data_IF_747184040977
#
_entry.id   IF_747184040977
#
_cell.length_a   1.000
_cell.length_b   1.000
_cell.length_c   1.000
_cell.angle_alpha   90.00
_cell.angle_beta   90.00
_cell.angle_gamma   90.00
#
_symmetry.space_group_name_H-M   'P 1'
#
loop_
_entity.id
_entity.type
_entity.pdbx_description
1 polymer ?
#
# COMPACT_ATOMS: atom_id res chain seq x y z
N UNK A 1 1.61 -12.24 12.08
CA UNK A 1 2.05 -11.20 10.81
C UNK A 1 1.58 -10.10 11.23
N UNK A 2 0.41 -9.55 11.77
CA UNK A 2 -0.23 -8.41 11.97
C UNK A 2 0.67 -7.69 13.15
N UNK A 3 0.67 -8.62 14.08
CA UNK A 3 1.85 -8.29 15.35
C UNK A 3 3.22 -7.59 14.47
N UNK A 4 3.46 -7.28 13.77
CA UNK A 4 5.19 -7.35 12.95
C UNK A 4 4.39 -5.01 13.14
N UNK A 5 5.32 -5.12 13.99
CA UNK A 5 5.29 -2.62 13.92
C UNK A 5 5.92 -2.55 12.40
N UNK A 6 6.56 -3.02 11.90
CA UNK A 6 7.06 -2.82 10.58
C UNK A 6 6.12 -3.12 9.24
N UNK A 7 4.82 -3.29 9.43
CA UNK A 7 3.57 -3.70 8.61
C UNK A 7 2.66 -2.50 8.94
N UNK A 8 2.44 -1.82 7.72
CA UNK A 8 1.65 -0.37 7.68
C UNK A 8 0.39 -0.85 7.36
N UNK A 9 -0.05 -1.38 6.65
CA UNK A 9 -1.34 -1.88 6.33
C UNK A 9 -1.33 -3.73 5.47
N UNK A 10 -2.46 -4.07 5.51
CA UNK A 10 -2.55 -5.24 4.84
C UNK A 10 -4.08 -5.51 3.83
N UNK A 11 -3.57 -6.10 2.71
CA UNK A 11 -4.97 -5.67 1.86
C UNK A 11 -5.04 -7.41 1.74
N UNK A 12 -6.32 -7.93 1.19
CA UNK A 12 -6.56 -9.45 0.85
C UNK A 12 -7.39 -9.04 -0.34
N UNK A 13 -6.91 -9.83 -1.18
CA UNK A 13 -7.75 -10.41 -2.36
C UNK A 13 -8.53 -11.62 -1.87
N UNK A 14 -9.66 -12.10 -1.96
CA UNK A 14 -10.43 -12.86 -2.05
C UNK A 14 -11.69 -12.62 -2.92
N UNK A 15 -12.72 -13.44 -3.48
CA UNK A 15 -13.96 -13.30 -4.15
C UNK A 15 -14.66 -13.33 -3.29
N UNK A 16 -14.58 -14.77 -2.05
CA UNK A 16 -15.41 -14.62 -0.85
C UNK A 16 -15.65 -13.36 0.13
N UNK A 17 -15.86 -12.49 0.54
CA UNK A 17 -15.64 -11.34 1.13
C UNK A 17 -15.84 -12.26 2.81
N UNK A 18 -17.09 -12.77 3.06
CA UNK A 18 -17.73 -13.26 4.04
C UNK A 18 -16.63 -14.12 4.70
N UNK A 19 -16.08 -15.04 4.40
CA UNK A 19 -15.23 -15.41 5.00
C UNK A 19 -13.97 -14.59 6.09
N UNK A 20 -13.81 -13.74 5.29
CA UNK A 20 -12.77 -13.09 5.93
C UNK A 20 -13.29 -11.31 6.49
N UNK A 21 -14.78 -10.90 6.50
CA UNK A 21 -15.19 -9.39 6.62
C UNK A 21 -14.66 -9.58 8.30
N UNK A 22 -14.82 -10.63 9.27
CA UNK A 22 -14.20 -10.61 10.40
C UNK A 22 -13.23 -10.00 11.24
N UNK A 23 -12.04 -10.33 9.89
CA UNK A 23 -10.87 -9.64 10.12
C UNK A 23 -10.38 -8.12 10.20
N UNK A 24 -11.21 -7.61 8.87
CA UNK A 24 -11.55 -6.14 9.05
C UNK A 24 -12.08 -5.37 10.27
N UNK A 25 -13.03 -6.08 11.22
CA UNK A 25 -14.15 -5.23 11.60
C UNK A 25 -13.56 -5.43 13.79
N UNK A 26 -12.93 -6.44 13.61
CA UNK A 26 -12.29 -6.63 15.68
C UNK A 26 -11.35 -6.69 15.91
N UNK A 27 -10.45 -7.61 14.30
CA UNK A 27 -9.34 -8.45 15.46
C UNK A 27 -8.10 -7.80 14.77
N UNK A 28 -7.86 -7.28 13.53
CA UNK A 28 -6.83 -6.77 12.95
C UNK A 28 -6.79 -5.45 12.29
N UNK A 29 -6.76 -4.44 13.35
CA UNK A 29 -6.33 -2.73 12.63
C UNK A 29 -5.61 -2.32 11.56
N UNK A 30 -4.47 -3.38 11.10
CA UNK A 30 -4.16 -3.02 10.03
C UNK A 30 -4.37 -3.52 8.88
N UNK A 31 -5.37 -4.59 8.82
CA UNK A 31 -6.45 -4.92 7.72
C UNK A 31 -7.07 -3.66 7.00
N UNK A 32 -6.85 -3.70 5.99
CA UNK A 32 -7.04 -1.58 5.41
C UNK A 32 -8.28 -2.31 4.71
N UNK A 33 -8.82 -3.52 4.27
CA UNK A 33 -10.31 -4.21 3.54
C UNK A 33 -9.89 -5.83 2.99
N UNK A 34 -10.88 -6.17 2.38
CA UNK A 34 -10.63 -7.47 1.29
C UNK A 34 -11.61 -6.91 0.24
N UNK A 35 -10.75 -7.54 -0.85
CA UNK A 35 -11.14 -6.90 -2.33
C UNK A 35 -10.98 -8.35 -3.04
N UNK A 36 -12.43 -7.95 -3.88
CA UNK A 36 -12.66 -9.21 -4.94
C UNK A 36 -12.07 -8.92 -6.52
N UNK A 37 -11.94 -7.69 -6.42
CA UNK A 37 -11.33 -7.13 -7.53
C UNK A 37 -9.28 -6.69 -7.51
N UNK A 38 -8.67 -6.88 -8.16
CA UNK A 38 -7.36 -6.60 -8.53
C UNK A 38 -7.44 -5.09 -8.26
N UNK A 39 -8.32 -4.87 -9.25
CA UNK A 39 -8.04 -2.89 -9.59
C UNK A 39 -8.40 -2.37 -8.37
N UNK A 40 -9.34 -2.50 -7.58
CA UNK A 40 -9.36 -1.75 -6.09
C UNK A 40 -8.66 -2.46 -5.23
N UNK A 41 -7.30 -3.23 -5.25
CA UNK A 41 -6.26 -2.77 -4.37
C UNK A 41 -5.41 -1.99 -5.08
N UNK A 42 -5.12 -1.73 -6.25
CA UNK A 42 -4.16 -1.18 -6.70
C UNK A 42 -4.73 -0.08 -6.26
N UNK A 43 -5.47 0.66 -6.56
CA UNK A 43 -6.37 1.73 -6.18
C UNK A 43 -6.35 2.36 -4.31
N UNK A 44 -6.53 1.35 -3.98
CA UNK A 44 -6.30 1.19 -2.31
C UNK A 44 -4.84 1.52 -1.85
N UNK A 45 -4.01 0.65 -2.46
CA UNK A 45 -2.60 0.50 -2.25
C UNK A 45 -2.03 1.85 -2.93
N UNK A 46 -2.64 2.42 -4.08
CA UNK A 46 -2.07 3.93 -4.37
C UNK A 46 -2.61 5.33 -3.82
N UNK A 47 -3.86 5.22 -3.35
CA UNK A 47 -4.53 5.92 -2.36
C UNK A 47 -3.42 6.01 -1.01
N UNK A 48 -2.96 4.93 -0.34
CA UNK A 48 -1.82 4.62 0.90
C UNK A 48 -0.81 4.98 1.02
N UNK A 49 -0.56 4.83 -0.95
CA UNK A 49 0.84 5.18 -0.82
C UNK A 49 0.84 6.60 -1.15
N UNK A 50 0.05 7.92 -1.35
CA UNK A 50 -0.10 9.03 -1.58
C UNK A 50 -0.25 9.36 -0.07
N UNK A 51 -0.77 9.30 0.80
CA UNK A 51 -0.95 9.08 2.30
C UNK A 51 0.23 9.26 2.86
N UNK A 52 0.60 8.28 2.64
CA UNK A 52 2.93 8.15 3.41
C UNK A 52 2.82 9.14 2.84
N UNK A 53 3.06 9.80 1.44
CA UNK A 53 3.78 10.88 0.71
C UNK A 53 3.78 11.89 1.31
N UNK A 54 2.39 12.04 1.88
CA UNK A 54 1.15 13.55 2.03
C UNK A 54 2.08 13.67 3.64
N UNK A 55 1.92 12.68 4.51
CA UNK A 55 2.36 12.48 5.71
C UNK A 55 4.27 12.97 6.02
N UNK A 56 4.97 12.16 4.94
CA UNK A 56 6.38 12.40 4.86
C UNK A 56 7.03 13.57 4.31
N UNK A 57 5.86 14.79 3.33
CA UNK A 57 6.08 15.79 2.81
C UNK A 57 5.99 16.92 3.89
N UNK A 58 5.60 16.45 5.30
CA UNK A 58 5.64 17.36 6.84
C UNK A 58 6.74 17.28 7.30
N UNK A 59 8.08 16.67 6.35
CA UNK A 59 9.53 16.62 7.07
C UNK A 59 9.90 18.19 7.10
N UNK A 60 9.57 19.58 8.18
CA UNK A 60 9.82 20.41 8.18
C UNK A 60 11.34 20.63 8.11
N UNK A 61 12.41 20.92 7.12
CA UNK A 61 13.67 21.23 7.89
C UNK A 61 14.84 20.34 7.04
N UNK A 62 14.82 19.00 7.17
CA UNK A 62 16.22 18.30 6.62
C UNK A 62 15.58 16.97 6.46
N UNK A 63 15.57 17.18 5.11
CA UNK A 63 15.37 15.98 4.55
C UNK A 63 17.04 15.04 4.24
N UNK A 64 16.75 13.89 4.62
CA UNK A 64 18.29 13.02 4.76
C UNK A 64 17.84 12.97 2.96
N UNK A 65 19.21 13.12 2.39
CA UNK A 65 19.69 12.68 0.91
C UNK A 65 19.36 11.40 0.47
N UNK A 66 19.24 10.59 1.58
CA UNK A 66 18.63 9.10 1.15
C UNK A 66 17.16 8.82 1.16
N UNK A 67 16.54 9.57 1.70
CA UNK A 67 14.96 9.88 1.72
C UNK A 67 14.61 10.47 0.33
N UNK A 68 15.02 11.00 -0.32
CA UNK A 68 15.02 12.00 -1.42
C UNK A 68 15.02 10.97 -2.44
N UNK A 69 16.50 9.93 -2.38
CA UNK A 69 16.99 9.01 -3.95
C UNK A 69 15.69 7.79 -3.32
N UNK A 70 15.18 7.53 -2.19
CA UNK A 70 14.49 6.61 -1.84
C UNK A 70 12.71 6.79 -2.48
N UNK A 71 12.36 8.32 -2.12
CA UNK A 71 11.60 8.26 -3.38
C UNK A 71 11.31 8.47 -4.62
N UNK A 72 12.59 9.00 -5.47
CA UNK A 72 12.55 9.18 -6.66
C UNK A 72 12.52 7.87 -7.19
N UNK A 73 13.33 6.88 -6.81
CA UNK A 73 13.42 5.42 -6.59
C UNK A 73 12.08 4.87 -7.14
N UNK A 74 10.91 4.84 -5.98
CA UNK A 74 9.68 4.66 -5.90
C UNK A 74 9.15 5.19 -6.98
N UNK A 75 9.32 6.35 -7.39
CA UNK A 75 8.20 6.72 -8.20
C UNK A 75 8.76 6.12 -9.52
N UNK A 76 9.61 5.84 -9.79
CA UNK A 76 10.70 5.21 -11.11
C UNK A 76 9.54 4.26 -11.02
N UNK A 77 9.97 3.15 -9.68
CA UNK A 77 9.63 1.98 -10.16
C UNK A 77 7.82 1.67 -10.37
N UNK A 78 7.04 2.55 -9.83
CA UNK A 78 5.66 2.70 -9.68
C UNK A 78 5.35 3.63 -11.47
N UNK A 79 5.99 4.15 -12.17
CA UNK A 79 5.42 4.80 -13.02
C UNK A 79 6.12 4.12 -14.67
N UNK A 80 7.03 3.19 -14.31
CA UNK A 80 7.32 1.77 -14.95
C UNK A 80 5.92 1.26 -15.24
N UNK A 81 5.71 1.36 -16.74
CA UNK A 81 4.51 0.66 -17.19
C UNK A 81 4.99 -0.64 -17.94
N UNK A 82 4.90 -2.02 -16.96
CA UNK A 82 5.45 -3.37 -17.49
C UNK A 82 4.46 -3.86 -18.06
N UNK A 83 4.34 -3.49 -19.79
CA UNK A 83 3.71 -4.14 -20.44
C UNK A 83 4.45 -5.59 -20.99
N UNK A 84 3.50 -6.59 -20.00
CA UNK A 84 3.75 -7.81 -19.94
C UNK A 84 3.36 -8.43 -21.72
N UNK A 85 4.27 -8.02 -22.66
CA UNK A 85 4.01 -8.49 -24.07
C UNK A 85 3.99 -9.87 -23.71
N UNK A 86 3.22 -10.51 -23.76
CA UNK A 86 2.63 -11.98 -23.94
C UNK A 86 3.11 -12.83 -25.32
N UNK A 87 4.21 -13.32 -24.86
CA UNK A 87 4.96 -14.35 -25.82
C UNK A 87 3.88 -15.67 -26.28
#
# INVERSE_FOLDING_TARGET
MHDKSQIYAIYIFCFDKSKYEQWTTEKWPKVRGIFANIDSICDSLRQTARECDDDDMKITGQIEPSFMYSMLFKEIVLEIHFDLEKE
#
